data_IF_283297958188
#
_entry.id   IF_283297958188
#
_cell.length_a   1.000
_cell.length_b   1.000
_cell.length_c   1.000
_cell.angle_alpha   90.00
_cell.angle_beta   90.00
_cell.angle_gamma   90.00
#
_symmetry.space_group_name_H-M   'P 1'
#
loop_
_entity.id
_entity.type
_entity.pdbx_description
1 polymer ?
#
# COMPACT_ATOMS: atom_id res chain seq x y z
N UNK A 1 -1.16 -16.24 9.10
CA UNK A 1 -2.78 -16.37 9.58
C UNK A 1 -3.40 -15.20 8.79
N UNK A 2 -4.80 -15.45 9.20
CA UNK A 2 -5.32 -14.60 8.38
C UNK A 2 -6.30 -13.15 9.87
N UNK A 3 -6.10 -12.00 9.19
CA UNK A 3 -6.56 -11.31 9.99
C UNK A 3 -8.01 -10.35 9.21
N UNK A 4 -9.30 -10.04 9.99
CA UNK A 4 -10.32 -9.70 9.21
C UNK A 4 -10.60 -8.28 10.23
N UNK A 5 -10.55 -7.54 10.08
CA UNK A 5 -10.57 -5.92 10.34
C UNK A 5 -11.55 -5.42 10.41
N UNK A 6 -12.59 -6.03 9.50
CA UNK A 6 -14.19 -5.45 9.29
C UNK A 6 -14.16 -4.68 8.29
N UNK A 7 -15.46 -4.24 8.73
CA UNK A 7 -15.78 -2.57 7.57
C UNK A 7 -16.32 -1.41 8.55
N UNK A 8 -16.13 -0.41 8.07
CA UNK A 8 -16.27 0.86 7.95
C UNK A 8 -15.39 1.50 9.72
N UNK A 9 -14.05 1.08 9.40
CA UNK A 9 -13.66 1.47 10.21
C UNK A 9 -13.07 2.52 9.96
N UNK A 10 -13.29 3.49 10.73
CA UNK A 10 -12.98 5.79 11.27
C UNK A 10 -11.79 5.71 12.00
N UNK A 11 -11.46 6.30 11.50
CA UNK A 11 -10.29 7.25 12.85
C UNK A 11 -9.47 8.64 12.51
N UNK A 12 -8.38 8.23 13.00
CA UNK A 12 -7.27 9.78 12.70
C UNK A 12 -5.99 8.83 12.05
N UNK A 13 -6.41 7.39 13.16
CA UNK A 13 -4.60 7.43 12.45
C UNK A 13 -4.89 5.60 12.58
N UNK A 14 -4.17 4.71 11.63
CA UNK A 14 -4.39 3.30 11.45
C UNK A 14 -3.50 2.64 11.53
N UNK A 15 -2.70 1.95 12.22
CA UNK A 15 -1.40 1.46 12.23
C UNK A 15 -1.39 -0.38 11.93
N UNK A 16 -1.13 -0.66 10.94
CA UNK A 16 -1.07 -2.12 10.54
C UNK A 16 0.32 -2.51 10.55
N UNK A 17 0.62 -3.59 11.22
CA UNK A 17 1.81 -4.41 11.47
C UNK A 17 1.48 -5.79 11.28
N UNK A 18 2.21 -6.28 10.55
CA UNK A 18 2.44 -7.54 10.20
C UNK A 18 3.51 -8.30 9.91
N UNK A 19 3.95 -9.34 10.31
CA UNK A 19 4.98 -10.74 10.36
C UNK A 19 4.37 -11.80 9.99
N UNK A 20 5.40 -12.42 9.47
CA UNK A 20 5.32 -13.47 8.37
C UNK A 20 4.42 -13.93 7.80
N UNK A 21 3.44 -15.09 7.43
CA UNK A 21 2.56 -15.24 6.03
C UNK A 21 1.11 -15.03 6.73
N UNK A 22 -0.01 -14.75 5.42
CA UNK A 22 -1.09 -14.68 5.88
C UNK A 22 -1.91 -13.49 5.20
N UNK A 23 -3.08 -13.15 5.43
CA UNK A 23 -4.05 -11.96 4.78
C UNK A 23 -4.57 -10.84 5.08
N UNK A 24 -4.56 -10.29 5.62
CA UNK A 24 -5.18 -8.70 5.84
C UNK A 24 -6.37 -8.20 5.31
N UNK A 25 -7.64 -8.18 5.81
CA UNK A 25 -8.42 -7.47 4.81
C UNK A 25 -8.97 -6.56 6.03
N UNK A 26 -9.10 -5.22 4.90
CA UNK A 26 -9.95 -4.12 5.78
C UNK A 26 -10.78 -3.65 4.79
N UNK A 27 -12.18 -3.34 4.74
CA UNK A 27 -13.01 -3.15 3.90
C UNK A 27 -13.56 -1.69 4.54
N UNK A 28 -14.06 -0.97 3.86
CA UNK A 28 -15.03 0.34 3.89
C UNK A 28 -13.87 1.60 4.62
N UNK A 29 -12.67 1.72 5.20
CA UNK A 29 -11.52 2.29 5.76
C UNK A 29 -12.09 3.72 5.30
N UNK A 30 -12.27 4.62 6.78
CA UNK A 30 -12.06 5.75 6.85
C UNK A 30 -11.21 6.51 7.46
N UNK A 31 -10.13 7.06 7.05
CA UNK A 31 -8.75 7.34 8.08
C UNK A 31 -7.66 8.11 7.48
N UNK A 32 -8.09 9.33 8.12
CA UNK A 32 -6.69 10.51 8.00
C UNK A 32 -5.46 9.63 7.04
N UNK A 33 -4.99 9.18 8.15
CA UNK A 33 -3.35 8.26 8.06
C UNK A 33 -3.43 6.93 8.44
N UNK A 34 -2.99 6.35 7.35
CA UNK A 34 -2.91 4.71 7.35
C UNK A 34 -1.26 4.27 7.30
N UNK A 35 -1.10 3.83 7.87
CA UNK A 35 0.49 3.30 8.25
C UNK A 35 0.44 1.85 8.14
N UNK A 36 0.93 0.85 7.06
CA UNK A 36 1.10 -0.62 6.50
C UNK A 36 2.70 -0.73 7.04
N UNK A 37 2.74 -1.92 7.86
CA UNK A 37 4.21 -2.33 7.79
C UNK A 37 4.10 -4.18 7.28
N UNK A 38 4.64 -4.58 6.46
CA UNK A 38 4.65 -5.87 6.19
C UNK A 38 6.07 -6.65 5.90
N UNK A 39 6.08 -7.28 6.75
CA UNK A 39 7.78 -8.21 6.82
C UNK A 39 7.36 -9.64 6.35
N UNK A 40 7.89 -10.35 5.86
CA UNK A 40 7.29 -11.85 5.53
C UNK A 40 6.56 -11.57 4.14
N UNK A 41 5.78 -12.98 3.95
CA UNK A 41 5.18 -12.83 2.83
C UNK A 41 3.62 -12.87 3.33
N UNK A 42 2.93 -11.98 2.89
CA UNK A 42 1.63 -11.51 3.17
C UNK A 42 0.65 -11.11 2.26
N UNK A 43 -0.65 -10.82 2.16
CA UNK A 43 -1.49 -9.98 1.19
C UNK A 43 -2.54 -9.36 2.04
N UNK A 44 -2.44 -7.99 1.73
CA UNK A 44 -3.32 -7.10 2.33
C UNK A 44 -4.20 -6.92 1.34
N UNK A 45 -5.69 -7.20 1.65
CA UNK A 45 -6.72 -6.38 0.99
C UNK A 45 -7.03 -4.87 1.38
N UNK A 46 -7.47 -3.71 0.85
CA UNK A 46 -7.75 -2.36 1.54
C UNK A 46 -8.74 -2.13 0.87
N UNK A 47 -9.96 -1.36 1.28
CA UNK A 47 -10.70 -0.22 0.58
C UNK A 47 -11.30 0.33 1.40
N UNK A 48 -11.65 1.25 0.81
CA UNK A 48 -12.12 2.96 1.60
C UNK A 48 -11.21 4.05 1.18
N UNK A 49 -11.37 5.02 1.97
CA UNK A 49 -10.35 6.35 1.44
C UNK A 49 -9.60 6.55 2.50
N UNK A 50 -8.58 7.10 2.49
CA UNK A 50 -7.45 7.66 3.27
C UNK A 50 -6.84 8.88 2.55
N UNK A 51 -6.36 9.71 3.53
CA UNK A 51 -5.89 11.25 2.97
C UNK A 51 -4.10 10.65 3.11
N UNK A 52 -3.68 9.96 4.05
CA UNK A 52 -1.99 10.02 4.16
C UNK A 52 -1.98 8.38 3.93
N UNK A 53 -1.22 7.48 3.53
CA UNK A 53 -0.99 5.92 3.42
C UNK A 53 0.77 6.22 3.49
N UNK A 54 0.86 5.52 4.05
CA UNK A 54 2.64 4.75 4.24
C UNK A 54 2.44 3.38 4.34
N UNK A 55 3.23 3.15 3.33
CA UNK A 55 3.32 1.59 3.15
C UNK A 55 4.91 1.43 3.02
N UNK A 56 5.11 -0.07 4.38
CA UNK A 56 6.77 -0.15 4.73
C UNK A 56 6.56 -1.75 4.20
N UNK A 57 7.14 -1.99 3.05
CA UNK A 57 7.39 -3.63 2.67
C UNK A 57 8.89 -4.61 2.78
N UNK A 58 8.87 -5.52 3.58
CA UNK A 58 10.12 -6.25 3.36
C UNK A 58 9.90 -7.36 3.15
N UNK A 59 10.14 -8.42 2.14
CA UNK A 59 9.97 -9.03 1.69
C UNK A 59 9.45 -9.70 0.40
N UNK A 60 8.43 -10.69 0.52
CA UNK A 60 7.80 -11.11 -0.35
C UNK A 60 6.04 -10.61 -0.05
N UNK A 61 5.79 -9.39 -0.72
CA UNK A 61 4.15 -9.09 -0.20
C UNK A 61 3.09 -8.80 -1.41
N UNK A 62 1.79 -8.59 -1.08
CA UNK A 62 1.08 -8.12 -2.27
C UNK A 62 -0.07 -7.29 -1.69
N UNK A 63 0.21 -5.76 -2.12
CA UNK A 63 -0.83 -4.95 -1.33
C UNK A 63 -1.90 -4.96 -2.31
N UNK A 64 -3.12 -5.30 -1.85
CA UNK A 64 -4.14 -5.07 -3.39
C UNK A 64 -5.09 -3.94 -2.48
N UNK A 65 -5.09 -2.51 -2.80
CA UNK A 65 -5.93 -1.44 -2.65
C UNK A 65 -6.50 -0.90 -3.91
N UNK A 66 -6.74 -1.46 -4.92
CA UNK A 66 -7.70 -0.48 -5.81
C UNK A 66 -8.52 0.37 -5.39
N UNK A 67 -9.22 -0.64 -4.87
CA UNK A 67 -10.49 0.03 -3.69
C UNK A 67 -10.76 1.02 -2.55
N UNK A 68 -9.28 1.15 -2.31
CA UNK A 68 -8.80 1.91 -1.30
C UNK A 68 -8.28 3.76 -2.34
N UNK A 69 -8.89 4.69 -2.16
CA UNK A 69 -8.56 5.98 -2.65
C UNK A 69 -7.36 6.46 -1.75
N UNK A 70 -6.19 7.27 -1.42
CA UNK A 70 -5.75 7.47 -1.43
C UNK A 70 -5.35 8.98 -1.47
N UNK A 71 -4.74 10.06 -1.15
CA UNK A 71 -4.44 11.46 -2.03
C UNK A 71 -2.97 11.40 -1.70
N UNK A 72 -2.23 10.87 -0.68
CA UNK A 72 -0.87 11.29 -0.73
C UNK A 72 -0.68 9.68 -0.34
N UNK A 73 0.94 9.31 -0.57
CA UNK A 73 0.82 7.63 -1.08
C UNK A 73 2.33 7.91 -1.08
N UNK A 74 2.69 7.21 -0.08
CA UNK A 74 4.64 7.51 0.25
C UNK A 74 4.62 5.75 0.37
N UNK A 75 5.55 4.92 -0.42
CA UNK A 75 5.38 3.71 -0.34
C UNK A 75 7.11 3.42 -0.23
N UNK A 76 7.81 2.51 0.72
CA UNK A 76 8.95 1.89 0.72
C UNK A 76 9.04 0.42 0.95
N UNK A 77 9.48 -0.48 -0.42
CA UNK A 77 9.46 -1.26 -0.55
C UNK A 77 10.55 -2.23 -0.59
N UNK A 78 11.08 -3.44 -0.12
CA UNK A 78 12.60 -4.02 -0.30
C UNK A 78 12.16 -5.20 -0.09
N UNK A 79 12.65 -6.15 -1.28
CA UNK A 79 12.09 -7.31 -1.71
C UNK A 79 11.38 -7.51 -2.79
N UNK A 80 10.78 -8.66 -2.92
CA UNK A 80 9.73 -8.41 -3.99
C UNK A 80 8.40 -8.07 -3.88
N UNK A 81 7.83 -7.09 -4.19
CA UNK A 81 6.57 -6.59 -3.40
C UNK A 81 5.68 -6.28 -4.56
N UNK A 82 4.53 -6.52 -4.38
CA UNK A 82 3.38 -6.42 -5.42
C UNK A 82 2.41 -4.82 -5.07
N UNK A 83 2.38 -3.78 -5.36
CA UNK A 83 1.08 -2.65 -4.90
C UNK A 83 -0.11 -2.40 -5.96
N UNK A 84 -1.09 -2.50 -5.46
CA UNK A 84 -1.80 -1.89 -6.47
C UNK A 84 -2.70 -1.12 -5.22
N UNK A 85 -2.92 0.14 -6.17
CA UNK A 85 -3.48 1.39 -4.95
C UNK A 85 -4.24 2.64 -6.48
N UNK A 86 -5.00 3.43 -5.72
CA UNK A 86 -5.63 4.63 -6.27
C UNK A 86 -4.98 5.78 -5.39
N UNK A 87 -4.20 6.35 -6.06
CA UNK A 87 -3.49 8.00 -5.53
C UNK A 87 -4.64 8.91 -6.40
N UNK A 88 -4.97 9.73 -5.54
CA UNK A 88 -5.31 10.93 -6.48
C UNK A 88 -4.64 12.33 -6.58
N UNK A 89 -3.61 12.87 -5.47
CA UNK A 89 -2.50 13.82 -5.56
C UNK A 89 -1.43 13.37 -5.73
N UNK A 90 -1.00 12.72 -4.60
CA UNK A 90 0.73 12.54 -4.88
C UNK A 90 1.10 11.23 -4.57
N UNK A 91 2.25 11.00 -5.16
CA UNK A 91 2.89 9.23 -5.00
C UNK A 91 4.50 9.92 -4.57
N UNK A 92 4.83 8.59 -3.94
CA UNK A 92 6.43 9.28 -3.91
C UNK A 92 6.71 7.78 -3.24
N UNK A 93 7.61 7.01 -3.80
CA UNK A 93 7.97 5.68 -3.94
C UNK A 93 9.80 5.60 -3.78
N UNK A 94 10.30 4.23 -3.21
CA UNK A 94 11.42 3.91 -2.88
C UNK A 94 11.13 2.33 -3.20
N UNK A 95 11.75 1.85 -4.04
CA UNK A 95 11.97 0.51 -4.19
C UNK A 95 13.66 -0.20 -4.34
N UNK A 96 14.20 -0.99 -3.21
CA UNK A 96 14.88 -1.78 -3.65
C UNK A 96 14.61 -3.24 -3.68
N UNK A 97 15.37 -4.02 -4.67
CA UNK A 97 14.94 -5.06 -5.14
C UNK A 97 13.30 -4.95 -6.19
N UNK A 98 13.24 -6.58 -6.16
CA UNK A 98 12.01 -6.25 -7.42
C UNK A 98 10.56 -6.09 -7.27
N UNK A 99 9.99 -4.91 -7.19
CA UNK A 99 9.10 -4.14 -6.37
C UNK A 99 8.19 -3.64 -8.07
N UNK A 100 6.64 -4.19 -7.76
CA UNK A 100 5.71 -3.33 -9.16
C UNK A 100 4.89 -2.85 -8.52
N UNK A 101 4.50 -1.67 -8.88
CA UNK A 101 3.56 -0.69 -8.54
C UNK A 101 2.64 -0.47 -9.81
N UNK A 102 1.02 -0.35 -9.13
CA UNK A 102 0.11 -0.46 -10.27
C UNK A 102 -0.47 0.61 -9.40
N UNK A 103 -1.21 2.31 -10.31
CA UNK A 103 -1.66 2.85 -9.32
C UNK A 103 -3.03 3.51 -10.84
N UNK A 104 -4.13 3.92 -9.95
CA UNK A 104 -5.05 4.68 -10.96
C UNK A 104 -5.14 6.25 -10.28
N UNK A 105 -5.48 6.56 -11.16
CA UNK A 105 -5.58 8.21 -10.51
C UNK A 105 -4.37 9.21 -11.34
N UNK A 106 -5.01 9.86 -10.96
CA UNK A 106 -4.07 11.33 -11.80
C UNK A 106 -2.94 11.61 -10.77
N UNK A 107 -2.13 10.92 -9.89
CA UNK A 107 -1.50 11.78 -8.54
C UNK A 107 0.06 12.31 -9.69
N UNK A 108 0.43 13.48 -8.95
CA UNK A 108 2.00 13.85 -9.26
C UNK A 108 2.86 12.78 -8.94
N UNK A 109 3.44 12.58 -9.44
CA UNK A 109 4.62 11.76 -8.76
C UNK A 109 6.17 12.43 -8.36
N UNK A 110 5.92 12.56 -7.26
CA UNK A 110 7.09 13.62 -6.15
C UNK A 110 8.59 13.24 -6.32
N UNK A 111 8.62 11.93 -5.84
CA UNK A 111 9.59 11.09 -5.68
C UNK A 111 9.38 9.61 -6.47
N UNK A 112 10.74 8.99 -6.77
CA UNK A 112 10.70 7.86 -8.00
C UNK A 112 12.01 7.26 -7.39
N UNK A 113 12.49 6.59 -6.67
CA UNK A 113 13.74 5.99 -6.60
C UNK A 113 13.61 4.27 -6.66
N UNK A 114 13.92 3.79 -7.44
CA UNK A 114 14.11 2.24 -8.21
C UNK A 114 15.51 1.61 -7.99
N UNK A 115 15.62 0.92 -7.12
CA UNK A 115 17.24 0.40 -7.02
C UNK A 115 16.87 -0.99 -7.58
N UNK A 116 17.37 -1.88 -8.69
CA UNK A 116 16.89 -3.14 -9.04
C UNK A 116 16.00 -2.99 -10.33
N UNK A 117 15.44 -4.22 -10.00
CA UNK A 117 14.29 -4.47 -11.49
C UNK A 117 12.49 -3.94 -10.65
N UNK A 118 12.69 -2.61 -10.89
CA UNK A 118 11.25 -2.71 -9.92
C UNK A 118 10.89 -1.59 -11.24
N UNK A 119 9.31 -1.87 -11.25
CA UNK A 119 8.45 -0.35 -12.42
C UNK A 119 7.19 0.26 -11.44
N UNK A 120 7.10 1.37 -11.71
CA UNK A 120 5.99 1.53 -11.50
C UNK A 120 4.78 2.05 -12.69
N UNK A 121 3.49 1.45 -12.70
CA UNK A 121 2.77 1.69 -13.89
C UNK A 121 1.23 1.94 -13.68
N UNK A 122 0.74 3.25 -14.51
CA UNK A 122 -0.35 3.58 -14.21
C UNK A 122 -1.28 2.52 -14.81
N UNK A 123 -2.38 2.25 -14.58
CA UNK A 123 -3.57 1.16 -15.30
C UNK A 123 -4.86 2.08 -14.68
N UNK A 124 -5.48 2.05 -15.61
CA UNK A 124 -6.58 3.12 -15.74
C UNK A 124 -7.79 1.58 -16.49
#
# INVERSE_FOLDING_TARGET
GNCDLGKGITGDKLEIKFAGGGTIRADSITITRLDCEIAGSGTVYLSGKTEKMNIKSAGSSKIKAFGLETEELTCKAAGSTHIEITANKAISTKIAGSGTIRYKGNPNIKEKSIIGSGSITKVD
#
